data_IF_506061698061
#
_entry.id   IF_506061698061
#
_cell.length_a   1.000
_cell.length_b   1.000
_cell.length_c   1.000
_cell.angle_alpha   90.00
_cell.angle_beta   90.00
_cell.angle_gamma   90.00
#
_symmetry.space_group_name_H-M   'P 1'
#
loop_
_entity.id
_entity.type
_entity.pdbx_description
1 polymer ?
#
# COMPACT_ATOMS: atom_id res chain seq x y z
N UNK A 1 -51.06 -40.29 -17.62
CA UNK A 1 -49.70 -39.69 -17.17
C UNK A 1 -50.43 -38.26 -16.96
N UNK A 2 -49.81 -37.82 -16.16
CA UNK A 2 -50.28 -36.28 -15.50
C UNK A 2 -49.11 -35.63 -15.17
N UNK A 3 -48.54 -34.20 -15.71
CA UNK A 3 -47.19 -33.52 -15.93
C UNK A 3 -47.66 -33.24 -14.33
N UNK A 4 -46.46 -33.21 -13.62
CA UNK A 4 -46.39 -32.65 -12.52
C UNK A 4 -46.46 -31.14 -12.95
N UNK A 5 -47.19 -30.52 -11.28
CA UNK A 5 -47.43 -29.27 -10.93
C UNK A 5 -46.45 -28.13 -11.13
N UNK A 6 -46.55 -27.10 -12.35
CA UNK A 6 -45.63 -26.05 -12.32
C UNK A 6 -45.60 -25.62 -10.84
N UNK A 7 -44.68 -25.24 -10.39
CA UNK A 7 -44.17 -24.58 -8.88
C UNK A 7 -44.21 -22.83 -9.40
N UNK A 8 -44.65 -21.99 -8.83
CA UNK A 8 -44.88 -21.01 -9.23
C UNK A 8 -43.27 -20.10 -9.20
N UNK A 9 -42.20 -19.40 -9.37
CA UNK A 9 -41.00 -19.51 -9.71
C UNK A 9 -40.86 -18.25 -8.54
N UNK A 10 -41.76 -17.84 -7.71
CA UNK A 10 -41.98 -16.58 -7.07
C UNK A 10 -41.35 -16.61 -5.33
N UNK A 11 -41.06 -17.97 -5.07
CA UNK A 11 -40.21 -18.27 -3.82
C UNK A 11 -38.99 -18.42 -3.66
N UNK A 12 -38.32 -18.16 -5.09
CA UNK A 12 -36.09 -17.52 -4.52
C UNK A 12 -36.30 -16.05 -4.08
N UNK A 13 -36.84 -15.42 -4.51
CA UNK A 13 -37.04 -13.77 -3.97
C UNK A 13 -36.95 -14.06 -2.20
N UNK A 14 -37.04 -14.78 -1.45
CA UNK A 14 -37.13 -15.16 0.02
C UNK A 14 -35.87 -15.53 0.60
N UNK A 15 -35.23 -16.34 0.01
CA UNK A 15 -33.78 -16.54 0.39
C UNK A 15 -32.79 -15.67 0.74
N UNK A 16 -32.65 -14.39 -0.12
CA UNK A 16 -31.98 -13.19 0.63
C UNK A 16 -31.70 -12.86 2.25
N UNK A 17 -30.47 -13.47 2.78
CA UNK A 17 -30.49 -13.41 4.43
C UNK A 17 -30.61 -11.76 4.86
N UNK A 18 -31.49 -11.98 5.87
CA UNK A 18 -31.83 -10.59 6.69
C UNK A 18 -30.17 -9.75 6.71
N UNK A 19 -28.99 -9.76 6.86
CA UNK A 19 -28.11 -9.04 6.63
C UNK A 19 -27.65 -8.91 5.25
N UNK A 20 -27.52 -9.43 4.37
CA UNK A 20 -27.36 -9.19 2.85
C UNK A 20 -28.76 -8.08 2.61
N UNK A 21 -29.33 -8.31 2.99
CA UNK A 21 -31.02 -7.12 2.91
C UNK A 21 -30.82 -5.96 3.16
N UNK A 22 -29.93 -5.95 4.53
CA UNK A 22 -29.82 -4.81 5.20
C UNK A 22 -28.48 -3.85 4.23
N UNK A 23 -27.57 -4.51 3.99
CA UNK A 23 -26.54 -3.96 3.04
C UNK A 23 -27.32 -3.35 1.92
N UNK A 24 -27.53 -4.43 1.27
CA UNK A 24 -28.68 -3.80 0.21
C UNK A 24 -29.57 -2.18 0.28
N UNK A 25 -30.19 -2.04 1.68
CA UNK A 25 -30.60 -1.09 1.47
C UNK A 25 -29.53 0.27 1.89
N UNK A 26 -28.12 -0.38 2.36
CA UNK A 26 -27.41 0.61 2.96
C UNK A 26 -26.69 1.27 1.68
N UNK A 27 -26.81 0.42 0.37
CA UNK A 27 -26.37 0.57 -1.33
C UNK A 27 -27.56 1.79 -1.95
N UNK A 28 -28.56 1.45 -1.47
CA UNK A 28 -29.69 1.98 -2.08
C UNK A 28 -29.44 3.30 -0.87
N UNK A 29 -29.42 3.59 -0.09
CA UNK A 29 -29.49 4.70 0.54
C UNK A 29 -28.29 5.78 0.21
N UNK A 30 -27.19 5.18 -0.23
CA UNK A 30 -25.89 6.20 -0.98
C UNK A 30 -25.87 6.06 -2.38
N UNK A 31 -27.33 6.18 -3.19
CA UNK A 31 -27.64 6.45 -4.34
C UNK A 31 -26.86 5.37 -5.38
N UNK A 32 -26.39 4.48 -4.90
CA UNK A 32 -25.76 2.88 -5.35
C UNK A 32 -26.82 2.38 -6.13
N UNK A 33 -27.91 2.24 -7.47
CA UNK A 33 -28.54 1.55 -7.84
C UNK A 33 -28.76 -0.03 -8.78
N UNK A 34 -27.07 0.29 -8.99
CA UNK A 34 -26.99 -0.62 -10.15
C UNK A 34 -25.17 -1.33 -9.63
N UNK A 35 -25.47 -2.97 -8.93
CA UNK A 35 -24.17 -3.40 -8.28
C UNK A 35 -24.01 -4.92 -8.42
N UNK A 36 -23.31 -6.15 -8.34
CA UNK A 36 -23.24 -7.09 -9.15
C UNK A 36 -23.91 -7.53 -7.48
N UNK A 37 -24.76 -9.09 -7.50
CA UNK A 37 -25.24 -9.27 -6.03
C UNK A 37 -24.03 -10.25 -5.39
N UNK A 38 -22.91 -10.53 -5.67
CA UNK A 38 -21.89 -10.58 -5.16
C UNK A 38 -21.32 -9.15 -3.94
N UNK A 39 -21.12 -7.99 -4.57
CA UNK A 39 -20.83 -6.99 -3.60
C UNK A 39 -21.23 -6.76 -2.46
N UNK A 40 -22.45 -7.27 -2.04
CA UNK A 40 -23.54 -7.33 -0.96
C UNK A 40 -22.68 -8.26 -0.06
N UNK A 41 -22.29 -9.54 -0.65
CA UNK A 41 -21.85 -10.69 0.32
C UNK A 41 -20.40 -10.27 0.42
N UNK A 42 -19.59 -9.85 -0.30
CA UNK A 42 -18.09 -9.16 0.10
C UNK A 42 -18.48 -7.99 0.84
N UNK A 43 -19.09 -7.02 0.72
CA UNK A 43 -19.11 -5.95 2.06
C UNK A 43 -19.39 -6.54 3.65
N UNK A 44 -20.36 -7.92 3.18
CA UNK A 44 -20.12 -8.86 4.55
C UNK A 44 -19.19 -9.22 5.25
N UNK A 45 -18.47 -9.99 4.36
CA UNK A 45 -17.30 -10.83 4.79
C UNK A 45 -16.51 -9.60 4.92
N UNK A 46 -16.36 -8.39 4.36
CA UNK A 46 -15.57 -7.22 5.15
C UNK A 46 -15.53 -6.48 6.24
N UNK A 47 -17.46 -6.72 6.66
CA UNK A 47 -18.09 -6.39 8.30
C UNK A 47 -17.46 -6.78 9.03
N UNK A 48 -17.59 -8.61 8.24
CA UNK A 48 -17.20 -9.42 9.36
C UNK A 48 -16.15 -9.52 10.24
N UNK A 49 -14.70 -9.98 9.04
CA UNK A 49 -13.51 -9.26 9.34
C UNK A 49 -13.18 -8.36 9.76
N UNK A 50 -13.27 -6.86 9.52
CA UNK A 50 -12.92 -6.11 10.82
C UNK A 50 -14.11 -5.80 11.47
N UNK A 51 -14.65 -6.60 11.93
CA UNK A 51 -15.45 -6.61 13.50
C UNK A 51 -14.52 -7.42 14.42
N UNK A 52 -14.24 -8.52 13.76
CA UNK A 52 -13.51 -9.91 14.12
C UNK A 52 -11.94 -9.38 14.66
N UNK A 53 -11.49 -8.77 14.16
CA UNK A 53 -10.21 -8.14 14.15
C UNK A 53 -10.16 -6.87 15.50
N UNK A 54 -11.36 -5.99 14.90
CA UNK A 54 -11.31 -4.86 16.22
C UNK A 54 -11.83 -5.51 16.97
N UNK A 55 -12.69 -6.68 17.95
CA UNK A 55 -12.88 -7.42 19.33
C UNK A 55 -11.37 -8.11 19.80
N UNK A 56 -10.93 -8.63 18.72
CA UNK A 56 -9.22 -9.26 19.30
C UNK A 56 -8.51 -8.00 19.96
N UNK A 57 -8.24 -6.87 19.02
CA UNK A 57 -7.74 -6.42 19.35
C UNK A 57 -7.91 -5.28 20.86
N UNK A 58 -9.68 -5.45 20.94
CA UNK A 58 -10.20 -4.66 22.29
C UNK A 58 -9.55 -5.82 23.64
N UNK A 59 -10.13 -7.38 22.63
CA UNK A 59 -9.74 -8.05 24.15
C UNK A 59 -8.28 -8.17 24.46
N UNK A 60 -7.09 -7.93 23.85
CA UNK A 60 -5.76 -8.27 24.02
C UNK A 60 -5.73 -6.86 25.21
N UNK A 61 -6.32 -5.35 24.97
CA UNK A 61 -6.11 -4.24 25.41
C UNK A 61 -7.07 -4.51 27.42
N UNK A 62 -8.31 -5.58 27.06
CA UNK A 62 -9.07 -5.91 28.39
C UNK A 62 -8.18 -6.57 29.01
N UNK A 63 -7.43 -7.51 28.69
CA UNK A 63 -6.37 -8.77 29.45
C UNK A 63 -5.11 -7.25 29.83
N UNK A 64 -4.55 -6.22 29.17
CA UNK A 64 -3.40 -5.72 29.28
C UNK A 64 -4.07 -4.96 30.74
N UNK A 65 -5.32 -4.09 30.78
CA UNK A 65 -5.63 -3.34 31.83
C UNK A 65 -6.38 -4.48 33.00
N UNK A 66 -5.83 -5.99 33.12
CA UNK A 66 -6.17 -6.78 33.82
C UNK A 66 -7.73 -7.16 34.10
N UNK A 67 -8.61 -6.71 33.16
CA UNK A 67 -10.43 -6.32 33.17
C UNK A 67 -10.66 -7.97 32.52
N UNK A 68 -11.59 -8.40 32.52
CA UNK A 68 -12.05 -9.65 32.49
C UNK A 68 -13.57 -9.55 30.95
N UNK A 69 -13.73 -8.24 31.14
CA UNK A 69 -14.79 -7.94 30.27
C UNK A 69 -14.69 -7.28 29.44
N UNK A 70 -14.73 -6.79 27.96
CA UNK A 70 -14.55 -5.77 26.91
C UNK A 70 -14.93 -4.42 27.47
N UNK A 71 -14.55 -3.01 27.73
CA UNK A 71 -15.50 -2.27 27.23
C UNK A 71 -15.12 -1.24 26.38
N UNK A 72 -16.06 -0.26 26.29
CA UNK A 72 -16.60 0.75 25.01
C UNK A 72 -15.09 1.41 24.84
N UNK A 73 -14.39 2.09 25.94
CA UNK A 73 -12.85 2.52 25.81
C UNK A 73 -11.94 1.24 25.26
N UNK A 74 -11.80 0.02 25.51
CA UNK A 74 -11.08 -0.57 24.49
C UNK A 74 -11.53 -0.52 23.15
N UNK A 75 -12.60 -1.17 23.05
CA UNK A 75 -12.68 -0.80 21.77
C UNK A 75 -12.94 0.71 21.12
N UNK A 76 -12.79 1.30 21.62
CA UNK A 76 -12.16 2.80 20.73
C UNK A 76 -11.06 2.89 20.99
N UNK A 77 -9.83 2.85 21.65
CA UNK A 77 -8.68 2.41 21.36
C UNK A 77 -8.35 1.38 20.06
N UNK A 78 -9.08 0.35 20.02
CA UNK A 78 -8.67 -0.56 18.67
C UNK A 78 -9.19 -0.24 17.41
N UNK A 79 -10.15 0.87 17.82
CA UNK A 79 -10.52 1.45 16.24
C UNK A 79 -9.34 2.35 16.25
N UNK A 80 -9.05 3.20 17.11
CA UNK A 80 -8.23 4.49 16.61
C UNK A 80 -6.38 3.79 15.97
N UNK A 81 -6.40 2.33 16.56
CA UNK A 81 -4.83 1.96 16.36
C UNK A 81 -5.08 1.37 14.76
N UNK A 82 -6.51 0.73 14.49
CA UNK A 82 -6.71 0.45 13.17
C UNK A 82 -6.64 1.60 11.90
N UNK A 83 -7.26 2.98 12.17
CA UNK A 83 -7.94 4.18 11.38
C UNK A 83 -5.80 4.77 10.75
N UNK A 84 -5.27 4.67 11.73
CA UNK A 84 -4.35 5.10 11.51
C UNK A 84 -3.20 4.60 10.34
N UNK A 85 -3.91 3.31 10.48
CA UNK A 85 -2.80 2.94 9.11
C UNK A 85 -3.86 1.89 8.11
N UNK A 86 -5.50 1.44 8.29
CA UNK A 86 -5.99 1.29 7.48
C UNK A 86 -6.81 2.02 6.69
N UNK A 87 -6.84 3.03 6.51
CA UNK A 87 -8.05 3.96 6.43
C UNK A 87 -7.41 5.73 6.26
N UNK A 88 -7.23 6.15 5.25
CA UNK A 88 -5.94 7.13 4.72
C UNK A 88 -7.38 8.48 4.67
N UNK A 89 -7.68 9.57 5.70
CA UNK A 89 -8.02 10.57 5.45
C UNK A 89 -7.71 11.55 4.79
N UNK A 90 -8.42 11.89 3.89
CA UNK A 90 -7.29 13.10 2.97
C UNK A 90 -6.75 14.07 3.59
N UNK A 91 -5.56 14.42 3.32
CA UNK A 91 -4.85 15.20 4.00
C UNK A 91 -5.07 16.91 4.08
N UNK A 92 -5.01 17.25 5.21
CA UNK A 92 -5.83 18.90 5.40
C UNK A 92 -4.74 19.80 4.02
N UNK A 93 -5.93 20.56 4.44
CA UNK A 93 -5.74 21.77 2.76
C UNK A 93 -4.76 22.24 3.13
N UNK A 94 -4.26 22.45 4.51
CA UNK A 94 -3.03 23.60 4.82
C UNK A 94 -1.77 23.01 4.27
N UNK A 95 -1.52 21.73 4.58
CA UNK A 95 -0.51 20.65 4.67
C UNK A 95 -0.11 20.62 2.89
N UNK A 96 -1.45 20.75 2.19
CA UNK A 96 -1.19 20.69 0.96
C UNK A 96 -0.78 21.99 0.39
N UNK A 97 -1.65 22.88 0.62
CA UNK A 97 -1.13 24.16 0.18
C UNK A 97 0.36 25.02 0.63
N UNK A 98 0.54 24.71 1.78
CA UNK A 98 2.06 24.68 1.91
C UNK A 98 3.10 23.92 0.81
N UNK A 99 3.11 22.57 1.13
CA UNK A 99 3.39 21.87 -0.12
C UNK A 99 3.70 22.51 -1.35
N UNK A 100 2.02 22.62 -1.95
CA UNK A 100 1.96 23.92 -2.92
C UNK A 100 3.09 24.70 -3.21
N UNK A 101 2.92 25.53 -2.17
CA UNK A 101 3.52 26.98 -2.15
C UNK A 101 5.14 26.65 -2.46
N UNK A 102 5.38 25.43 -1.27
CA UNK A 102 6.95 25.24 -1.58
C UNK A 102 7.40 24.44 -2.95
N UNK A 103 6.68 23.79 -3.71
CA UNK A 103 6.97 22.91 -4.79
C UNK A 103 6.90 24.55 -6.40
N UNK A 104 5.68 25.59 -5.66
CA UNK A 104 5.21 26.57 -7.09
C UNK A 104 6.60 27.68 -6.89
N UNK A 105 7.88 27.57 -5.92
CA UNK A 105 8.58 28.46 -5.94
C UNK A 105 9.47 28.26 -7.15
N UNK A 106 10.21 27.31 -7.54
CA UNK A 106 10.62 27.21 -8.58
C UNK A 106 9.96 27.55 -10.01
N UNK A 107 10.93 28.40 -10.85
CA UNK A 107 9.48 28.91 -11.62
C UNK A 107 9.48 27.92 -13.18
N UNK A 108 8.70 27.99 -13.99
CA UNK A 108 8.79 26.70 -15.09
C UNK A 108 9.82 26.65 -16.14
N UNK A 109 10.69 25.86 -16.22
CA UNK A 109 11.44 25.61 -17.36
C UNK A 109 10.99 26.75 -18.57
N UNK A 110 11.73 27.51 -19.63
CA UNK A 110 11.88 28.06 -20.94
C UNK A 110 11.38 26.92 -21.68
N UNK A 111 10.30 27.69 -22.15
CA UNK A 111 9.55 26.73 -23.45
C UNK A 111 10.24 26.85 -24.65
N UNK A 112 10.94 26.32 -25.31
CA UNK A 112 11.55 26.39 -26.73
C UNK A 112 10.05 26.37 -28.18
N UNK A 113 10.53 27.29 -28.59
CA UNK A 113 9.83 27.26 -29.49
C UNK A 113 9.78 26.16 -30.93
N UNK A 114 10.12 25.51 -30.68
CA UNK A 114 9.97 23.97 -31.13
C UNK A 114 8.80 23.55 -31.34
N UNK A 115 7.94 23.19 -32.33
CA UNK A 115 6.90 22.42 -32.18
C UNK A 115 7.22 20.58 -32.26
N UNK A 116 6.78 20.31 -31.38
CA UNK A 116 6.69 18.50 -30.71
C UNK A 116 6.84 18.75 -29.19
N UNK A 117 6.69 17.01 -28.79
CA UNK A 117 6.52 16.79 -27.80
C UNK A 117 8.09 16.31 -27.02
N UNK A 118 8.82 17.04 -26.06
CA UNK A 118 10.09 16.72 -25.47
C UNK A 118 10.06 15.49 -24.89
N UNK A 119 10.99 14.60 -25.40
CA UNK A 119 10.83 13.44 -24.17
C UNK A 119 12.29 13.70 -23.22
N UNK A 120 12.04 13.19 -21.85
CA UNK A 120 13.40 13.30 -21.15
C UNK A 120 14.85 12.56 -22.19
N UNK A 121 16.23 12.89 -21.18
CA UNK A 121 17.23 12.65 -22.27
C UNK A 121 17.32 11.33 -21.95
N UNK A 122 17.31 10.31 -23.18
CA UNK A 122 17.45 8.55 -23.65
C UNK A 122 17.75 8.11 -22.63
N UNK A 123 18.73 8.44 -21.77
CA UNK A 123 18.79 7.36 -20.01
C UNK A 123 17.72 7.41 -19.46
N UNK A 124 17.04 8.52 -19.25
CA UNK A 124 15.42 8.59 -18.58
C UNK A 124 14.06 8.04 -18.98
N UNK A 125 14.36 7.42 -20.60
CA UNK A 125 13.52 7.24 -21.48
C UNK A 125 13.43 5.66 -21.31
N UNK A 126 11.88 4.64 -20.94
CA UNK A 126 12.19 3.26 -21.32
C UNK A 126 12.19 2.97 -22.31
N UNK A 127 13.02 3.11 -23.51
CA UNK A 127 13.25 2.52 -24.73
C UNK A 127 13.81 1.96 -25.00
N UNK A 128 14.58 1.78 -24.41
CA UNK A 128 15.97 0.56 -24.34
C UNK A 128 14.68 -0.78 -24.11
N UNK A 129 15.57 -1.82 -24.97
CA UNK A 129 14.89 -3.24 -24.46
C UNK A 129 15.83 -3.65 -22.54
N UNK A 130 14.63 -3.92 -22.09
CA UNK A 130 14.91 -4.17 -20.65
C UNK A 130 14.61 -5.91 -20.60
N UNK A 131 14.93 -6.30 -21.55
CA UNK A 131 14.26 -7.99 -21.23
C UNK A 131 15.54 -8.80 -22.54
N UNK A 132 16.35 -9.45 -21.74
CA UNK A 132 16.93 -10.51 -23.00
C UNK A 132 15.91 -12.04 -22.85
N UNK A 133 15.39 -12.40 -23.55
CA UNK A 133 14.71 -13.56 -24.38
C UNK A 133 16.32 -14.21 -24.30
N UNK A 134 16.78 -15.25 -23.21
CA UNK A 134 17.14 -16.83 -23.41
C UNK A 134 16.54 -18.00 -24.02
N UNK A 135 16.28 -18.42 -25.71
CA UNK A 135 15.76 -19.02 -26.06
C UNK A 135 16.39 -20.43 -25.27
N UNK A 136 14.97 -21.24 -24.81
CA UNK A 136 15.01 -22.30 -23.84
C UNK A 136 15.22 -22.97 -25.52
N UNK A 137 16.14 -24.27 -25.31
CA UNK A 137 16.61 -25.16 -26.73
C UNK A 137 15.48 -25.88 -26.74
N UNK A 138 14.94 -26.31 -27.91
CA UNK A 138 13.62 -26.93 -28.19
C UNK A 138 13.46 -28.46 -27.41
N UNK A 139 12.62 -29.00 -27.06
CA UNK A 139 12.52 -30.18 -26.40
C UNK A 139 12.89 -31.12 -27.47
N UNK A 140 14.10 -31.86 -27.06
CA UNK A 140 14.42 -33.00 -28.28
C UNK A 140 16.19 -32.83 -28.74
N UNK A 141 16.85 -32.37 -28.52
CA UNK A 141 18.19 -32.12 -28.26
C UNK A 141 19.08 -32.05 -27.29
N UNK A 142 18.92 -33.00 -26.76
CA UNK A 142 19.92 -33.69 -25.63
C UNK A 142 21.51 -33.21 -25.97
N UNK A 143 22.02 -32.59 -26.03
CA UNK A 143 23.39 -32.26 -26.46
C UNK A 143 24.25 -33.27 -25.43
N UNK A 144 24.75 -34.31 -25.93
CA UNK A 144 25.37 -35.15 -24.89
C UNK A 144 26.53 -35.14 -24.24
N UNK A 145 26.63 -33.97 -24.40
CA UNK A 145 28.31 -33.19 -23.76
C UNK A 145 28.40 -32.57 -22.57
N UNK A 146 27.39 -32.84 -21.16
CA UNK A 146 27.28 -32.68 -20.18
C UNK A 146 27.08 -33.51 -19.54
N UNK A 147 28.12 -34.33 -19.14
CA UNK A 147 28.38 -35.67 -18.23
C UNK A 147 28.46 -34.65 -16.63
N UNK A 148 27.35 -35.00 -16.14
CA UNK A 148 27.71 -33.94 -14.76
C UNK A 148 27.77 -35.46 -13.84
N UNK A 149 28.93 -35.32 -13.45
CA UNK A 149 29.88 -36.38 -12.72
C UNK A 149 29.01 -36.36 -11.20
N UNK A 150 27.53 -37.22 -11.14
CA UNK A 150 27.00 -37.35 -10.01
C UNK A 150 28.41 -38.54 -8.85
N UNK A 151 29.58 -37.97 -8.71
CA UNK A 151 29.94 -39.08 -7.43
C UNK A 151 28.63 -38.61 -6.32
N UNK A 152 27.90 -39.97 -5.92
CA UNK A 152 27.18 -39.93 -4.59
C UNK A 152 28.10 -40.13 -3.79
N UNK A 153 28.38 -39.41 -2.95
CA UNK A 153 28.93 -39.14 -0.99
C UNK A 153 27.88 -39.16 -0.15
N UNK A 154 27.02 -40.16 -0.06
CA UNK A 154 26.82 -40.18 1.19
C UNK A 154 27.33 -40.02 2.60
N UNK A 155 27.17 -38.65 3.10
CA UNK A 155 26.96 -38.89 4.78
C UNK A 155 26.70 -37.66 5.54
N UNK A 156 25.78 -37.07 6.40
CA UNK A 156 25.79 -36.98 7.33
C UNK A 156 26.33 -35.39 8.21
N UNK A 157 25.44 -34.61 8.17
CA UNK A 157 24.86 -33.42 9.45
C UNK A 157 26.03 -32.63 9.43
N UNK A 158 25.93 -31.20 8.59
CA UNK A 158 26.07 -30.00 9.80
C UNK A 158 25.84 -28.42 8.69
N UNK A 159 25.10 -27.50 9.51
CA UNK A 159 24.77 -26.33 8.81
C UNK A 159 25.67 -25.35 8.21
N UNK A 160 25.67 -24.71 7.28
CA UNK A 160 26.69 -24.42 6.39
C UNK A 160 26.25 -22.46 6.60
N UNK A 161 27.80 -22.03 6.97
CA UNK A 161 27.25 -20.62 7.20
C UNK A 161 28.15 -20.03 5.85
N UNK A 162 27.07 -18.87 5.24
CA UNK A 162 27.75 -18.03 4.06
C UNK A 162 28.61 -17.32 4.59
N UNK A 163 30.02 -17.44 4.08
CA UNK A 163 31.50 -16.45 3.99
C UNK A 163 30.98 -16.49 2.09
N UNK A 164 30.96 -14.61 2.13
CA UNK A 164 30.77 -14.25 0.67
C UNK A 164 32.25 -13.53 0.82
N UNK A 165 32.78 -14.04 -0.79
CA UNK A 165 34.53 -13.60 -0.70
C UNK A 165 33.74 -12.79 -2.23
N UNK A 166 34.45 -11.02 -2.07
CA UNK A 166 34.56 -10.18 -2.93
C UNK A 166 35.55 -9.55 -3.22
N UNK A 167 35.92 -10.16 -4.44
CA UNK A 167 37.46 -10.15 -5.16
C UNK A 167 36.94 -8.46 -5.75
N UNK A 168 38.10 -7.55 -4.92
CA UNK A 168 38.72 -6.08 -5.19
C UNK A 168 39.30 -5.93 -6.77
N UNK A 169 38.90 -4.83 -7.72
CA UNK A 169 39.78 -3.99 -8.68
C UNK A 169 39.50 -2.86 -8.46
N UNK A 170 40.37 -2.10 -7.94
CA UNK A 170 40.79 -1.06 -7.89
C UNK A 170 40.07 0.45 -8.71
N UNK A 171 39.19 1.46 -7.79
CA UNK A 171 39.51 2.75 -8.81
C UNK A 171 39.23 3.89 -7.21
N UNK A 172 40.52 4.63 -7.57
CA UNK A 172 40.57 6.13 -6.74
C UNK A 172 39.30 7.20 -6.20
N UNK A 173 39.53 7.78 -5.67
CA UNK A 173 39.75 8.89 -5.18
C UNK A 173 38.11 9.46 -5.04
N UNK A 174 37.58 9.21 -3.42
CA UNK A 174 36.31 9.89 -3.03
C UNK A 174 37.38 10.83 -1.94
N UNK A 175 36.80 11.65 -2.00
CA UNK A 175 36.86 13.05 -1.11
C UNK A 175 36.50 12.76 0.72
N UNK A 176 36.80 13.41 1.16
CA UNK A 176 36.67 13.60 2.92
C UNK A 176 34.90 14.04 2.99
N UNK A 177 34.59 13.56 3.69
CA UNK A 177 32.90 14.10 4.12
C UNK A 177 33.23 14.76 5.76
N UNK A 178 33.66 16.19 5.86
CA UNK A 178 33.68 16.49 6.74
C UNK A 178 31.99 16.73 7.65
N UNK A 179 32.01 16.59 8.76
CA UNK A 179 30.71 16.34 9.47
C UNK A 179 30.72 17.51 10.60
N UNK A 180 29.87 18.75 10.37
CA UNK A 180 29.94 20.10 10.98
C UNK A 180 28.45 19.99 11.20
N UNK A 181 27.48 19.77 12.07
CA UNK A 181 26.30 19.69 12.25
C UNK A 181 26.29 20.97 13.48
N UNK A 182 26.26 22.26 12.92
CA UNK A 182 27.03 23.27 14.61
C UNK A 182 25.42 23.33 14.84
N UNK A 183 24.92 23.17 16.18
CA UNK A 183 23.62 23.72 16.77
C UNK A 183 23.63 24.79 17.92
N UNK A 184 23.00 26.01 17.09
CA UNK A 184 22.66 27.27 17.82
C UNK A 184 21.68 27.43 16.89
N UNK A 185 20.47 28.21 17.21
CA UNK A 185 20.13 28.46 18.43
C UNK A 185 18.58 28.63 19.06
N UNK A 186 18.11 27.89 19.91
CA UNK A 186 16.57 28.02 20.40
C UNK A 186 16.44 29.65 20.76
N UNK A 187 15.51 30.54 20.41
CA UNK A 187 15.05 31.66 20.71
C UNK A 187 13.16 32.18 20.53
N UNK A 188 13.39 32.38 21.60
CA UNK A 188 11.75 32.32 22.54
C UNK A 188 10.55 33.37 21.47
N UNK A 189 9.66 33.23 21.26
CA UNK A 189 8.59 33.93 20.70
C UNK A 189 8.19 35.45 21.72
N UNK A 190 8.46 36.37 21.47
CA UNK A 190 8.19 37.83 22.14
C UNK A 190 8.14 39.13 20.69
N UNK A 191 7.01 39.83 20.48
CA UNK A 191 6.91 40.76 19.53
C UNK A 191 6.90 40.76 17.92
N UNK A 192 5.62 40.80 17.66
CA UNK A 192 5.28 41.49 16.34
C UNK A 192 3.47 41.73 16.74
N UNK A 193 3.51 42.91 17.62
CA UNK A 193 2.10 43.28 17.43
C UNK A 193 2.64 44.77 17.24
N UNK A 194 1.86 45.43 16.37
CA UNK A 194 1.85 47.19 16.26
C UNK A 194 2.68 47.51 14.76
N UNK A 195 1.99 47.08 13.79
CA UNK A 195 1.95 48.85 13.35
C UNK A 195 0.50 48.46 12.17
N UNK A 196 -0.45 49.44 13.02
CA UNK A 196 -1.78 49.90 12.00
C UNK A 196 -1.44 50.95 11.93
N UNK A 197 -1.01 51.65 10.77
CA UNK A 197 -1.41 53.13 10.40
C UNK A 197 -1.14 53.27 9.05
N UNK A 198 -2.14 53.43 8.52
CA UNK A 198 -2.52 53.36 6.60
C UNK A 198 -2.15 54.61 5.87
N UNK A 199 -2.27 54.44 4.47
CA UNK A 199 -2.52 55.92 4.03
C UNK A 199 -2.45 55.32 2.39
N UNK A 200 -3.81 55.34 2.21
CA UNK A 200 -4.35 55.87 0.86
C UNK A 200 -4.38 55.00 -0.29
#
# INVERSE_FOLDING_TARGET
MAQPPNVPQAQLKDQVPRDSRVMQLILQAAGVEDYEPKVAQQLLEFAHRYTVDVIQDASAYAEHAGKNDIDIEDVKLAIQGRITHSFTAPPRQEFLAQLAKERNKEPLPPVPEKYGLRLPPDRHCLTAVNFQLIPEPPPGQLDSSLSMDISQDNNDDEPFTMTTSVKHEDSSAIGGVDSDYDMQDVDSPEQIATTFKGHI
#
